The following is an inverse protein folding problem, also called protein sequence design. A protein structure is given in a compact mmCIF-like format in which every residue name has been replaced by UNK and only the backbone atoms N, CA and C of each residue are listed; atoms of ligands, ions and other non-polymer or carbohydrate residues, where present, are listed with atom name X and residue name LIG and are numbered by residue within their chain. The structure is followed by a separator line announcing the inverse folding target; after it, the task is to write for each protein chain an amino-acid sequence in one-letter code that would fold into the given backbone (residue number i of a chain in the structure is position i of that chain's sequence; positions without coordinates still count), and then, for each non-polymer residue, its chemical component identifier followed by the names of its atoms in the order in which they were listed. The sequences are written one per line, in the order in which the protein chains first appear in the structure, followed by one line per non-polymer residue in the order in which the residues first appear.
data_IF_427235535580
#
_entry.id   IF_427235535580
#
_cell.length_a   1.000
_cell.length_b   1.000
_cell.length_c   1.000
_cell.angle_alpha   90.00
_cell.angle_beta   90.00
_cell.angle_gamma   90.00
#
_symmetry.space_group_name_H-M   'P 1'
#
loop_
_entity.id
_entity.type
_entity.pdbx_description
1 polymer ?
#
# COMPACT_ATOMS: atom_id res chain seq x y z
N UNK A 1 -14.86 27.86 25.50
CA UNK A 1 -15.44 28.26 24.08
C UNK A 1 -14.87 29.71 23.78
N UNK A 2 -14.55 29.91 22.70
CA UNK A 2 -14.11 31.64 22.19
C UNK A 2 -15.22 31.98 22.28
N UNK A 3 -15.58 33.39 22.83
CA UNK A 3 -16.72 33.57 22.85
C UNK A 3 -17.25 34.31 21.35
N UNK A 4 -16.53 34.84 20.41
CA UNK A 4 -16.93 35.07 19.04
C UNK A 4 -17.52 33.57 18.07
N UNK A 5 -17.79 32.44 18.85
CA UNK A 5 -18.36 31.31 18.30
C UNK A 5 -19.62 31.05 18.32
N UNK A 6 -20.27 31.63 20.05
CA UNK A 6 -21.99 31.96 19.75
C UNK A 6 -22.48 32.96 19.02
N UNK A 7 -21.52 34.19 19.26
CA UNK A 7 -21.97 35.61 18.64
C UNK A 7 -22.11 35.44 17.18
N UNK A 8 -20.93 34.79 16.03
CA UNK A 8 -21.59 34.24 14.94
C UNK A 8 -22.54 33.84 14.44
N UNK A 9 -22.72 32.65 15.25
CA UNK A 9 -24.06 31.82 15.26
C UNK A 9 -25.20 32.54 15.20
N UNK A 10 -25.35 33.38 16.35
CA UNK A 10 -26.54 34.60 16.35
C UNK A 10 -26.55 35.29 15.49
N UNK A 11 -25.52 35.48 15.00
CA UNK A 11 -25.58 37.03 13.84
C UNK A 11 -26.18 36.16 12.46
N UNK A 12 -25.81 34.64 12.48
CA UNK A 12 -26.69 34.12 11.30
C UNK A 12 -27.98 33.43 11.53
N UNK A 13 -28.70 34.06 12.75
CA UNK A 13 -29.65 33.67 12.91
C UNK A 13 -30.02 31.93 13.48
N UNK A 14 -28.95 31.54 14.13
CA UNK A 14 -28.87 30.21 14.70
C UNK A 14 -28.81 30.83 16.28
N UNK A 15 -30.15 30.13 17.00
CA UNK A 15 -29.75 30.08 18.32
C UNK A 15 -29.58 28.39 19.29
N UNK A 16 -28.50 28.31 19.66
CA UNK A 16 -28.15 27.12 20.57
C UNK A 16 -29.00 26.77 21.84
N UNK A 17 -29.64 25.65 21.96
CA UNK A 17 -29.78 25.30 23.44
C UNK A 17 -28.71 25.02 24.45
N UNK A 18 -28.78 25.04 25.94
CA UNK A 18 -27.99 25.36 26.50
C UNK A 18 -26.92 24.24 26.22
N UNK A 19 -27.76 22.79 26.31
CA UNK A 19 -27.18 21.55 26.43
C UNK A 19 -26.65 22.01 25.20
N UNK A 20 -26.37 22.27 23.70
CA UNK A 20 -26.13 22.29 22.57
C UNK A 20 -24.72 22.97 22.61
N UNK A 21 -24.75 23.61 23.39
CA UNK A 21 -23.71 24.59 23.70
C UNK A 21 -22.59 24.28 24.40
N UNK A 22 -23.24 23.43 25.47
CA UNK A 22 -22.12 22.81 26.16
C UNK A 22 -21.31 21.35 25.47
N UNK A 23 -21.92 20.98 24.33
CA UNK A 23 -21.86 19.87 23.79
C UNK A 23 -20.86 20.39 22.69
N UNK A 24 -20.64 21.50 21.89
CA UNK A 24 -19.85 22.38 20.76
C UNK A 24 -18.94 22.41 21.82
N UNK A 25 -18.78 22.64 22.97
CA UNK A 25 -17.52 23.55 24.39
C UNK A 25 -16.69 21.86 24.43
N UNK A 26 -17.48 20.55 24.14
CA UNK A 26 -16.10 19.76 25.03
C UNK A 26 -16.26 18.81 24.14
N UNK A 27 -17.00 18.83 22.84
CA UNK A 27 -16.40 18.09 21.01
C UNK A 27 -16.20 18.91 20.12
N UNK A 28 -14.53 18.96 20.12
CA UNK A 28 -14.58 20.05 18.56
C UNK A 28 -14.51 19.06 17.72
N UNK A 29 -15.22 18.23 17.01
CA UNK A 29 -15.42 17.26 15.95
C UNK A 29 -16.83 17.91 15.61
N UNK A 30 -17.64 18.13 16.46
CA UNK A 30 -19.04 18.66 16.38
C UNK A 30 -19.30 19.91 16.15
N UNK A 31 -17.79 21.06 16.62
CA UNK A 31 -17.66 21.88 16.44
C UNK A 31 -17.30 22.42 14.88
N UNK A 32 -16.62 21.71 14.47
CA UNK A 32 -15.83 21.97 12.78
C UNK A 32 -16.51 20.99 12.18
N UNK A 33 -18.07 20.44 12.07
CA UNK A 33 -18.94 19.99 11.51
C UNK A 33 -19.77 20.67 11.02
N UNK A 34 -20.44 21.79 12.47
CA UNK A 34 -21.56 22.59 12.42
C UNK A 34 -21.14 23.87 11.70
N UNK A 35 -19.45 24.31 12.28
CA UNK A 35 -18.82 25.10 10.77
C UNK A 35 -18.87 25.32 9.25
N UNK A 36 -18.60 23.79 9.08
CA UNK A 36 -18.23 23.39 7.70
C UNK A 36 -19.82 23.58 7.07
N UNK A 37 -20.92 22.86 7.69
CA UNK A 37 -22.20 23.07 7.49
C UNK A 37 -22.66 24.56 7.10
N UNK A 38 -22.48 25.90 7.84
CA UNK A 38 -22.45 26.67 7.69
C UNK A 38 -22.11 27.92 6.85
N UNK A 39 -20.54 27.10 6.61
CA UNK A 39 -20.05 27.70 5.36
C UNK A 39 -20.75 27.32 4.15
N UNK A 40 -21.21 25.54 4.29
CA UNK A 40 -21.87 25.45 3.04
C UNK A 40 -23.58 26.18 2.53
N UNK A 41 -23.81 26.88 3.33
CA UNK A 41 -24.85 27.53 2.99
C UNK A 41 -26.04 26.56 3.51
N UNK A 42 -25.68 25.55 4.08
CA UNK A 42 -26.89 23.97 4.38
C UNK A 42 -28.00 24.84 5.68
N UNK A 43 -29.28 24.80 5.18
CA UNK A 43 -30.29 25.21 6.31
C UNK A 43 -30.47 24.33 7.18
N UNK A 44 -29.84 25.05 8.02
CA UNK A 44 -29.87 24.44 9.62
C UNK A 44 -31.04 25.30 10.44
N UNK A 45 -31.48 24.48 11.74
CA UNK A 45 -32.63 25.10 11.93
C UNK A 45 -32.35 26.10 12.47
N UNK A 46 -33.32 27.19 12.75
CA UNK A 46 -33.27 28.70 13.61
C UNK A 46 -33.08 28.07 15.17
N UNK A 47 -33.29 26.78 15.91
CA UNK A 47 -32.52 26.56 16.93
C UNK A 47 -32.12 25.41 16.95
N UNK A 48 -31.20 25.33 17.33
CA UNK A 48 -29.99 23.86 17.61
C UNK A 48 -29.85 23.32 18.82
N UNK A 49 -30.51 22.24 18.44
CA UNK A 49 -30.69 21.06 19.70
C UNK A 49 -29.17 20.23 19.58
N UNK A 50 -29.13 19.32 20.79
CA UNK A 50 -27.82 18.24 20.86
C UNK A 50 -28.46 16.95 19.38
N UNK A 51 -29.68 16.87 19.02
CA UNK A 51 -29.93 16.00 18.04
C UNK A 51 -29.48 16.40 16.49
N UNK A 52 -29.78 17.79 16.54
CA UNK A 52 -28.66 18.05 15.31
C UNK A 52 -27.78 18.28 15.48
N UNK A 53 -26.78 18.25 16.27
CA UNK A 53 -25.52 18.08 16.32
C UNK A 53 -25.00 16.96 16.20
N UNK A 54 -26.18 15.56 16.35
CA UNK A 54 -25.75 14.36 16.78
C UNK A 54 -26.27 14.04 15.19
N UNK A 55 -26.95 14.60 14.48
CA UNK A 55 -27.35 14.02 12.96
C UNK A 55 -26.27 14.29 12.18
N UNK A 56 -25.76 15.78 12.25
CA UNK A 56 -24.54 16.09 11.98
C UNK A 56 -23.59 15.40 11.94
N UNK A 57 -23.21 14.82 13.54
CA UNK A 57 -22.27 13.73 13.17
C UNK A 57 -22.35 12.22 13.03
N UNK A 58 -24.13 11.82 12.60
CA UNK A 58 -24.31 10.54 12.28
C UNK A 58 -23.67 10.63 10.75
N UNK A 59 -24.21 11.82 9.74
CA UNK A 59 -23.87 12.06 8.53
C UNK A 59 -22.72 11.83 8.55
N UNK A 60 -21.28 11.91 9.58
CA UNK A 60 -19.85 12.15 9.66
C UNK A 60 -19.90 10.84 10.30
N UNK A 61 -20.09 9.81 10.65
CA UNK A 61 -19.83 8.83 10.85
C UNK A 61 -18.64 8.51 11.43
N UNK A 62 -17.79 8.84 12.58
CA UNK A 62 -16.56 9.11 12.55
C UNK A 62 -15.75 7.31 12.15
N UNK A 63 -15.06 7.86 10.86
CA UNK A 63 -14.13 6.57 10.87
C UNK A 63 -13.06 6.24 11.74
N UNK A 64 -13.44 5.90 12.69
CA UNK A 64 -12.51 4.94 13.66
C UNK A 64 -11.64 4.33 12.62
N UNK A 65 -10.87 4.06 11.94
CA UNK A 65 -10.46 3.31 11.00
C UNK A 65 -9.30 3.71 11.85
N UNK A 66 -8.81 2.20 12.60
CA UNK A 66 -7.25 1.94 12.97
C UNK A 66 -6.77 1.75 12.10
N UNK A 67 -5.91 3.14 11.91
CA UNK A 67 -4.89 3.12 10.38
C UNK A 67 -3.57 2.49 11.47
N UNK A 68 -2.94 1.71 10.80
CA UNK A 68 -1.68 0.55 11.50
C UNK A 68 -0.75 1.30 10.04
N UNK A 69 0.23 1.92 10.83
CA UNK A 69 1.55 2.05 9.90
C UNK A 69 2.65 1.16 10.06
N UNK A 70 2.30 0.30 9.35
CA UNK A 70 3.46 -0.87 9.00
C UNK A 70 4.68 -0.58 8.80
N UNK A 71 5.26 0.26 8.41
CA UNK A 71 6.71 0.66 8.08
C UNK A 71 6.29 2.56 7.02
N UNK A 72 7.39 3.30 7.76
CA UNK A 72 7.59 4.77 7.95
C UNK A 72 9.18 4.87 7.58
N UNK A 73 9.29 4.37 5.65
CA UNK A 73 10.99 5.14 5.66
C UNK A 73 11.16 5.86 5.41
N UNK A 74 9.67 7.28 5.64
CA UNK A 74 10.72 8.92 5.90
C UNK A 74 11.75 8.89 7.25
N UNK A 75 11.89 8.26 8.18
CA UNK A 75 12.76 7.92 9.40
C UNK A 75 14.15 7.70 8.91
N UNK A 76 13.84 6.83 8.05
CA UNK A 76 15.34 6.13 7.75
C UNK A 76 15.48 6.02 5.79
N UNK A 77 15.84 7.32 5.39
CA UNK A 77 16.10 7.67 4.07
C UNK A 77 17.44 6.42 3.91
N UNK A 78 17.05 6.32 2.65
CA UNK A 78 18.46 5.21 1.83
C UNK A 78 19.63 6.38 1.90
N UNK A 79 20.24 6.15 2.57
CA UNK A 79 21.39 7.60 3.01
C UNK A 79 22.78 6.84 1.99
N UNK A 80 23.10 5.41 2.16
CA UNK A 80 24.29 4.61 1.64
C UNK A 80 24.22 3.88 0.26
N UNK A 81 24.21 4.24 -0.88
CA UNK A 81 24.30 4.20 -2.07
C UNK A 81 25.55 3.07 -2.63
N UNK A 82 26.34 2.71 -1.66
CA UNK A 82 27.66 2.10 -1.13
C UNK A 82 27.23 0.66 -1.67
N UNK A 83 28.39 -0.15 -2.12
CA UNK A 83 28.11 -1.69 -2.40
C UNK A 83 27.59 -2.60 -1.10
N UNK A 84 28.12 -2.12 -0.10
CA UNK A 84 27.81 -2.40 1.31
C UNK A 84 26.13 -2.44 0.68
N UNK A 85 25.61 -1.17 0.65
CA UNK A 85 23.98 -1.05 0.92
C UNK A 85 23.56 -1.92 0.03
N UNK A 86 24.33 -2.17 -1.44
CA UNK A 86 23.13 -3.30 -2.23
C UNK A 86 23.58 -4.68 -2.14
N UNK A 87 24.48 -4.99 -1.47
CA UNK A 87 24.40 -6.25 -0.61
C UNK A 87 23.73 -6.84 0.78
N UNK A 88 23.51 -5.73 1.57
CA UNK A 88 22.88 -5.40 2.20
C UNK A 88 21.26 -5.66 1.71
N UNK A 89 20.78 -5.09 0.75
CA UNK A 89 19.28 -5.54 0.30
C UNK A 89 19.26 -7.03 -0.86
N UNK A 90 20.24 -7.22 -1.32
CA UNK A 90 20.05 -8.69 -1.83
C UNK A 90 19.85 -9.64 -0.65
N UNK A 91 20.68 -9.26 0.24
CA UNK A 91 20.73 -10.37 1.41
C UNK A 91 19.29 -10.96 1.90
N UNK A 92 18.91 -9.47 2.08
CA UNK A 92 17.57 -8.92 3.00
C UNK A 92 16.66 -9.57 1.76
N UNK A 93 16.39 -9.43 0.48
CA UNK A 93 15.61 -10.16 -0.12
C UNK A 93 15.77 -11.84 -0.23
N UNK A 94 16.84 -12.02 0.11
CA UNK A 94 16.99 -13.47 0.08
C UNK A 94 16.61 -14.48 1.59
N UNK A 95 16.87 -13.63 2.19
CA UNK A 95 16.26 -14.05 3.73
C UNK A 95 14.62 -13.57 4.05
N UNK A 96 14.06 -12.88 3.46
CA UNK A 96 12.97 -12.35 3.25
C UNK A 96 11.96 -13.35 2.54
N UNK A 97 12.00 -13.55 1.16
CA UNK A 97 12.12 -14.59 0.43
C UNK A 97 11.96 -15.89 0.70
N UNK A 98 13.01 -16.67 0.95
CA UNK A 98 13.77 -17.55 1.57
C UNK A 98 12.84 -18.31 3.23
N UNK A 99 12.02 -17.28 3.64
CA UNK A 99 11.33 -17.45 5.12
C UNK A 99 10.05 -17.69 4.25
N UNK A 100 9.59 -17.34 3.67
CA UNK A 100 8.07 -17.64 2.21
C UNK A 100 8.03 -19.02 1.67
N UNK A 101 9.36 -18.78 1.32
CA UNK A 101 9.57 -20.87 0.55
C UNK A 101 9.54 -21.53 1.31
N UNK A 102 10.37 -21.49 2.24
CA UNK A 102 10.91 -22.19 3.23
C UNK A 102 9.41 -23.19 4.15
N UNK A 103 8.69 -22.23 4.49
CA UNK A 103 7.25 -22.22 4.95
C UNK A 103 5.82 -23.05 4.08
N UNK A 104 5.91 -22.73 2.51
CA UNK A 104 5.24 -23.06 1.79
C UNK A 104 5.55 -24.50 0.64
N UNK A 105 6.81 -24.70 0.57
CA UNK A 105 7.35 -26.06 -0.10
C UNK A 105 8.01 -26.68 0.57
N UNK A 106 7.69 -27.97 1.20
CA UNK A 106 8.17 -29.17 2.02
C UNK A 106 9.52 -29.69 1.65
N UNK A 107 10.04 -29.70 0.49
CA UNK A 107 11.34 -30.11 -0.34
C UNK A 107 12.06 -29.47 -0.15
N UNK A 108 12.06 -28.17 0.62
CA UNK A 108 13.08 -27.29 0.78
C UNK A 108 13.51 -27.10 2.16
N UNK A 109 12.30 -27.15 2.90
CA UNK A 109 12.41 -26.99 4.63
C UNK A 109 13.71 -27.41 4.85
N UNK A 110 14.23 -28.96 4.75
CA UNK A 110 15.52 -29.33 5.58
C UNK A 110 16.87 -29.24 4.56
N UNK A 111 16.65 -28.17 3.73
CA UNK A 111 17.78 -28.07 3.17
C UNK A 111 18.27 -26.71 3.15
N UNK A 112 19.37 -26.41 4.08
CA UNK A 112 19.84 -25.02 4.71
C UNK A 112 20.40 -23.96 3.96
N UNK A 113 20.98 -24.65 2.52
CA UNK A 113 21.27 -24.04 1.12
C UNK A 113 22.01 -25.45 0.16
N UNK A 114 22.78 -24.48 -0.71
CA UNK A 114 23.55 -25.12 -2.16
C UNK A 114 24.81 -25.83 -1.71
N UNK A 115 25.46 -25.07 -0.87
CA UNK A 115 26.57 -26.37 -0.57
C UNK A 115 25.99 -27.93 0.53
N UNK A 116 24.73 -28.02 0.56
CA UNK A 116 24.20 -28.94 1.32
C UNK A 116 24.18 -29.58 0.14
N UNK A 117 23.04 -29.01 -0.56
CA UNK A 117 22.21 -29.66 -1.48
C UNK A 117 23.24 -30.40 -2.62
N UNK A 118 24.34 -30.12 -2.85
CA UNK A 118 25.11 -30.09 -3.28
C UNK A 118 26.08 -31.23 -2.86
N UNK A 119 25.65 -32.39 -1.67
CA UNK A 119 26.11 -33.41 -1.29
C UNK A 119 25.43 -34.56 -1.27
N UNK A 120 24.09 -34.31 -1.52
CA UNK A 120 22.79 -35.25 -1.79
C UNK A 120 22.91 -35.58 -3.31
N UNK A 121 23.11 -37.23 -3.62
CA UNK A 121 22.27 -37.60 -4.57
C UNK A 121 22.22 -39.35 -4.59
N UNK A 122 21.66 -38.94 -6.02
CA UNK A 122 20.71 -40.30 -6.55
C UNK A 122 18.82 -40.66 -6.41
N UNK A 123 18.28 -38.91 -5.15
CA UNK A 123 17.02 -38.77 -5.18
C UNK A 123 16.75 -37.05 -5.57
N UNK A 124 15.50 -36.73 -5.76
CA UNK A 124 15.10 -35.42 -5.93
C UNK A 124 15.82 -34.62 -4.37
N UNK A 125 16.13 -33.48 -4.92
CA UNK A 125 16.93 -32.40 -4.10
C UNK A 125 16.03 -31.25 -4.29
N UNK A 126 16.12 -30.39 -3.21
CA UNK A 126 14.80 -29.13 -3.24
C UNK A 126 16.10 -27.74 -2.37
N UNK A 127 16.27 -26.81 -3.17
CA UNK A 127 17.03 -25.88 -2.43
C UNK A 127 16.47 -24.33 -2.74
N UNK A 128 16.81 -23.43 -1.98
CA UNK A 128 16.55 -22.04 -2.20
C UNK A 128 17.77 -21.29 -2.97
N UNK A 129 17.97 -20.72 -3.58
CA UNK A 129 18.17 -19.61 -4.57
C UNK A 129 17.85 -18.28 -5.05
N UNK A 130 18.86 -17.12 -5.26
CA UNK A 130 18.94 -16.31 -6.29
C UNK A 130 19.37 -16.92 -7.35
N UNK A 131 18.40 -16.52 -8.66
CA UNK A 131 18.74 -16.36 -10.10
C UNK A 131 20.00 -15.38 -10.53
N UNK A 132 21.30 -15.35 -11.00
CA UNK A 132 22.03 -14.76 -11.22
C UNK A 132 22.35 -14.48 -12.56
N UNK A 133 21.56 -15.81 -13.68
CA UNK A 133 21.62 -15.69 -15.03
C UNK A 133 20.77 -16.09 -15.66
N UNK A 134 19.74 -15.85 -16.64
CA UNK A 134 18.99 -17.05 -17.48
C UNK A 134 19.21 -16.75 -18.73
N UNK A 135 19.06 -18.00 -19.42
CA UNK A 135 20.08 -18.17 -20.83
C UNK A 135 19.17 -19.24 -21.49
N UNK A 136 18.85 -19.24 -22.76
CA UNK A 136 18.45 -20.19 -23.55
C UNK A 136 19.73 -21.16 -24.41
N UNK A 137 19.97 -22.12 -24.20
CA UNK A 137 21.10 -22.87 -24.72
C UNK A 137 20.94 -23.29 -26.12
N UNK A 138 21.75 -23.35 -27.01
CA UNK A 138 21.56 -23.90 -28.44
C UNK A 138 20.89 -25.22 -28.43
N UNK A 139 20.39 -26.18 -27.34
CA UNK A 139 19.37 -27.14 -27.78
C UNK A 139 18.46 -26.92 -27.34
N UNK A 140 17.71 -25.52 -26.57
CA UNK A 140 16.66 -24.86 -26.34
C UNK A 140 16.21 -25.27 -25.72
N UNK A 141 17.22 -25.91 -24.03
CA UNK A 141 16.97 -25.44 -23.16
C UNK A 141 17.30 -24.29 -22.39
N UNK A 142 16.47 -23.90 -20.77
CA UNK A 142 16.65 -22.98 -20.48
C UNK A 142 17.57 -23.33 -19.47
N UNK A 143 18.76 -22.43 -18.90
CA UNK A 143 19.95 -22.58 -18.27
C UNK A 143 20.12 -21.52 -17.09
N UNK A 144 20.21 -22.12 -16.08
CA UNK A 144 20.18 -20.32 -14.82
C UNK A 144 21.38 -20.93 -14.07
N UNK A 145 21.84 -19.90 -14.14
CA UNK A 145 23.01 -19.84 -12.35
C UNK A 145 21.93 -19.99 -11.53
N UNK A 146 22.05 -20.29 -10.22
CA UNK A 146 21.50 -20.29 -9.31
C UNK A 146 22.33 -20.26 -8.23
N UNK A 147 22.42 -19.28 -6.85
CA UNK A 147 23.18 -18.84 -5.91
C UNK A 147 22.83 -18.30 -4.56
N UNK A 148 23.37 -19.12 -3.34
CA UNK A 148 22.57 -18.61 -2.38
C UNK A 148 23.93 -17.86 -0.94
N UNK A 149 24.89 -17.32 -2.07
CA UNK A 149 25.80 -16.45 -1.05
C UNK A 149 26.82 -17.46 -0.67
N UNK A 150 26.50 -18.81 -0.29
CA UNK A 150 27.40 -19.81 -0.07
C UNK A 150 27.94 -20.55 -1.31
N UNK A 151 27.33 -20.78 -2.08
CA UNK A 151 27.35 -21.91 -3.50
C UNK A 151 26.63 -21.62 -4.46
N UNK A 152 27.10 -21.89 -5.69
CA UNK A 152 26.82 -21.86 -6.97
C UNK A 152 25.63 -23.46 -7.87
N UNK A 153 25.24 -23.43 -8.33
CA UNK A 153 24.31 -24.54 -9.13
C UNK A 153 24.07 -24.27 -10.77
N UNK A 154 24.83 -24.54 -11.72
CA UNK A 154 23.48 -24.73 -12.55
C UNK A 154 22.86 -25.21 -12.78
N UNK A 155 21.49 -24.81 -13.11
CA UNK A 155 20.20 -25.50 -13.45
C UNK A 155 20.00 -25.41 -14.74
N UNK A 156 19.72 -27.28 -14.88
CA UNK A 156 19.00 -27.21 -16.88
C UNK A 156 17.47 -27.42 -16.45
N UNK A 157 16.34 -26.36 -17.27
CA UNK A 157 14.94 -27.30 -17.15
C UNK A 157 15.24 -27.63 -19.22
N UNK A 158 15.17 -28.69 -19.05
CA UNK A 158 14.97 -28.97 -20.57
C UNK A 158 13.87 -28.87 -21.33
N UNK A 159 14.52 -28.76 -23.05
CA UNK A 159 13.03 -27.85 -23.75
C UNK A 159 11.69 -28.45 -23.52
N UNK A 160 11.40 -29.05 -23.29
CA UNK A 160 10.14 -30.42 -23.05
C UNK A 160 9.51 -29.65 -21.71
N UNK A 161 10.26 -29.47 -20.75
CA UNK A 161 9.70 -29.06 -19.89
C UNK A 161 9.30 -27.71 -19.14
N UNK A 162 9.79 -26.38 -20.31
CA UNK A 162 9.84 -25.33 -20.13
C UNK A 162 8.52 -24.38 -19.75
N UNK A 163 7.90 -25.16 -20.44
CA UNK A 163 6.11 -25.07 -20.09
C UNK A 163 5.78 -25.19 -18.86
N UNK A 164 6.32 -26.39 -17.50
CA UNK A 164 5.50 -26.20 -16.72
C UNK A 164 6.33 -25.08 -15.89
N UNK A 165 7.43 -24.31 -16.05
CA UNK A 165 8.28 -22.97 -15.37
C UNK A 165 7.82 -21.69 -16.09
N UNK A 166 6.40 -21.77 -16.52
CA UNK A 166 6.06 -20.11 -17.27
C UNK A 166 5.18 -19.40 -16.43
N UNK A 167 5.81 -18.32 -16.71
CA UNK A 167 6.85 -17.27 -17.01
C UNK A 167 8.13 -17.82 -16.13
N UNK A 168 9.42 -18.14 -17.02
CA UNK A 168 10.86 -18.30 -16.80
C UNK A 168 11.50 -17.87 -15.42
N UNK A 169 11.77 -17.95 -14.65
CA UNK A 169 12.60 -16.95 -14.15
C UNK A 169 13.51 -15.76 -14.04
N UNK A 170 13.68 -14.73 -13.72
CA UNK A 170 14.69 -14.10 -13.85
C UNK A 170 15.64 -13.86 -13.22
N UNK A 171 16.57 -12.73 -13.78
CA UNK A 171 17.72 -12.40 -13.22
C UNK A 171 16.94 -11.69 -11.70
N UNK A 172 17.78 -12.12 -10.43
CA UNK A 172 17.99 -11.25 -9.10
C UNK A 172 16.43 -11.84 -8.36
N UNK A 173 15.60 -13.10 -8.86
CA UNK A 173 14.22 -13.87 -8.54
C UNK A 173 15.09 -14.62 -7.58
N UNK A 174 14.32 -15.08 -6.47
CA UNK A 174 14.37 -15.78 -5.20
C UNK A 174 13.25 -17.12 -5.41
N UNK A 175 14.31 -18.20 -5.70
CA UNK A 175 13.62 -19.73 -6.16
C UNK A 175 13.58 -20.53 -5.82
N UNK A 176 12.83 -21.61 -4.48
CA UNK A 176 12.51 -22.71 -4.48
C UNK A 176 13.11 -23.61 -5.93
N UNK A 177 14.30 -24.33 -6.32
CA UNK A 177 14.24 -25.87 -7.02
C UNK A 177 14.64 -26.84 -6.94
N UNK A 178 13.45 -27.74 -7.24
CA UNK A 178 13.55 -29.05 -7.00
C UNK A 178 13.80 -29.78 -8.38
N UNK A 179 15.18 -30.56 -8.26
CA UNK A 179 15.28 -31.24 -9.10
C UNK A 179 16.61 -32.66 -9.09
N UNK A 180 17.34 -33.25 -10.36
CA UNK A 180 18.06 -34.07 -9.93
C UNK A 180 19.53 -33.73 -9.92
N UNK A 181 20.70 -33.65 -9.02
CA UNK A 181 22.10 -33.61 -9.32
C UNK A 181 22.33 -34.46 -10.37
N UNK A 182 23.51 -33.72 -11.35
CA UNK A 182 24.32 -35.27 -12.35
C UNK A 182 24.84 -35.67 -11.56
N UNK A 183 25.08 -36.94 -12.19
CA UNK A 183 25.53 -38.56 -10.92
C UNK A 183 27.40 -37.97 -11.27
N UNK A 184 27.71 -37.32 -12.34
CA UNK A 184 29.88 -36.93 -12.89
C UNK A 184 29.38 -35.40 -12.78
N UNK A 185 29.10 -34.73 -13.10
CA UNK A 185 28.97 -33.24 -12.98
C UNK A 185 28.58 -33.05 -11.50
N UNK A 186 29.13 -32.55 -10.88
CA UNK A 186 28.66 -31.91 -9.01
C UNK A 186 28.12 -30.99 -9.28
N UNK A 187 27.84 -29.72 -10.29
CA UNK A 187 27.64 -28.64 -9.80
C UNK A 187 26.62 -28.34 -10.94
N UNK A 188 25.62 -29.28 -11.50
CA UNK A 188 24.89 -29.28 -12.52
C UNK A 188 23.55 -29.88 -11.98
N UNK A 189 22.18 -29.27 -12.08
CA UNK A 189 21.09 -30.23 -11.66
C UNK A 189 20.12 -29.73 -12.71
N UNK A 190 19.32 -30.88 -12.79
CA UNK A 190 18.29 -31.35 -13.81
C UNK A 190 17.00 -31.13 -13.11
N UNK A 191 16.35 -29.45 -13.42
CA UNK A 191 15.29 -28.74 -12.12
C UNK A 191 14.11 -29.45 -12.78
N UNK A 192 13.62 -29.73 -12.26
CA UNK A 192 12.25 -30.39 -12.52
C UNK A 192 10.80 -29.29 -12.20
N UNK A 193 11.13 -28.83 -10.93
CA UNK A 193 10.26 -27.73 -10.65
C UNK A 193 10.53 -27.09 -9.94
N UNK A 194 10.16 -25.70 -10.01
CA UNK A 194 10.22 -24.55 -9.97
C UNK A 194 9.59 -23.70 -9.09
N UNK A 195 9.52 -23.27 -7.48
CA UNK A 195 8.70 -22.46 -7.01
C UNK A 195 9.09 -21.41 -6.36
N UNK A 196 7.86 -20.43 -6.82
CA UNK A 196 8.25 -18.69 -6.37
C UNK A 196 7.46 -18.44 -4.66
N UNK A 197 7.61 -17.68 -4.03
CA UNK A 197 7.46 -16.85 -3.19
C UNK A 197 5.59 -17.08 -3.33
N UNK A 198 4.87 -18.02 -2.67
CA UNK A 198 3.62 -17.20 -3.00
C UNK A 198 2.86 -17.36 -1.60
N UNK A 199 1.59 -16.81 -0.91
CA UNK A 199 0.66 -16.98 -0.18
C UNK A 199 0.05 -17.79 0.26
N UNK A 200 -0.15 -18.02 1.39
CA UNK A 200 -0.56 -19.56 1.70
C UNK A 200 -1.81 -19.41 1.75
N UNK A 201 -2.86 -20.19 1.11
CA UNK A 201 -4.15 -20.22 1.47
C UNK A 201 -5.14 -20.37 2.26
N UNK A 202 -4.25 -20.60 3.33
CA UNK A 202 -5.02 -21.01 4.41
C UNK A 202 -5.04 -20.12 6.01
N UNK A 203 -4.26 -18.94 4.72
CA UNK A 203 -4.26 -17.36 6.12
C UNK A 203 -5.55 -16.86 5.64
N UNK A 204 -6.08 -16.96 4.70
CA UNK A 204 -7.19 -15.89 4.30
C UNK A 204 -8.87 -16.33 4.76
N UNK A 205 -8.56 -15.53 6.56
CA UNK A 205 -9.71 -16.22 6.87
C UNK A 205 -10.37 -14.40 7.10
N UNK A 206 -11.05 -14.07 6.29
CA UNK A 206 -11.66 -13.12 5.80
C UNK A 206 -12.95 -12.64 7.19
N UNK A 207 -12.14 -12.16 8.25
CA UNK A 207 -13.27 -11.36 8.99
C UNK A 207 -14.32 -10.29 8.34
N UNK A 208 -15.33 -10.73 7.93
CA UNK A 208 -16.79 -10.19 7.26
C UNK A 208 -16.88 -9.18 8.27
N UNK A 209 -16.86 -7.71 7.76
CA UNK A 209 -17.74 -6.65 8.34
C UNK A 209 -18.95 -6.91 8.87
N UNK A 210 -20.03 -6.47 9.35
CA UNK A 210 -21.42 -6.75 9.71
C UNK A 210 -21.45 -5.27 8.72
N UNK A 211 -20.88 -4.30 7.87
CA UNK A 211 -21.27 -3.51 7.68
C UNK A 211 -21.12 -3.29 6.25
N UNK A 212 -21.42 -3.02 5.14
CA UNK A 212 -21.29 -2.53 3.55
C UNK A 212 -19.95 -1.24 3.49
N UNK A 213 -18.74 -1.62 3.11
CA UNK A 213 -18.04 -0.22 2.70
C UNK A 213 -17.11 -0.16 1.36
N UNK A 214 -17.60 0.82 0.73
CA UNK A 214 -16.40 0.61 -0.67
C UNK A 214 -15.07 1.33 -0.60
N UNK A 215 -14.07 0.70 -1.12
CA UNK A 215 -13.11 1.54 -1.11
C UNK A 215 -12.33 2.02 -2.63
N UNK A 216 -12.09 3.19 -2.95
CA UNK A 216 -12.00 3.31 -4.14
C UNK A 216 -10.27 3.66 -4.01
N UNK A 217 -9.86 3.14 -5.25
CA UNK A 217 -8.44 2.98 -5.78
C UNK A 217 -8.41 3.45 -7.00
N UNK A 218 -7.35 4.64 -7.07
CA UNK A 218 -6.54 5.18 -8.05
C UNK A 218 -5.52 5.45 -8.22
N UNK A 219 -4.68 5.46 -9.26
CA UNK A 219 -3.34 5.77 -9.15
C UNK A 219 -2.80 6.55 -10.45
N UNK A 220 -1.91 7.32 -10.52
CA UNK A 220 -1.44 8.42 -11.85
C UNK A 220 -2.40 9.28 -11.75
N UNK A 221 -2.22 10.42 -10.93
CA UNK A 221 -3.03 11.35 -10.88
C UNK A 221 -2.17 12.52 -11.77
N UNK A 222 -1.22 12.48 -11.86
CA UNK A 222 -0.34 13.54 -12.35
C UNK A 222 -0.41 14.80 -12.61
N UNK A 223 -0.89 15.05 -11.27
CA UNK A 223 -1.29 16.98 -10.97
C UNK A 223 -0.27 17.63 -11.60
N UNK A 224 -0.50 18.88 -12.39
CA UNK A 224 0.81 19.45 -12.73
C UNK A 224 0.83 19.30 -14.32
N UNK A 225 0.89 18.24 -14.67
CA UNK A 225 1.22 17.66 -16.52
C UNK A 225 -0.36 18.50 -16.63
N UNK A 226 0.04 19.03 -18.49
CA UNK A 226 -0.77 19.36 -19.22
C UNK A 226 -1.90 18.05 -19.45
N UNK A 227 -1.45 17.22 -19.72
CA UNK A 227 -3.00 16.34 -20.09
C UNK A 227 -3.53 15.39 -18.56
N UNK A 228 -3.32 16.10 -17.63
CA UNK A 228 -3.80 16.42 -16.14
C UNK A 228 -5.40 16.26 -17.06
N UNK A 229 -6.40 14.97 -16.75
CA UNK A 229 -7.57 15.53 -16.85
C UNK A 229 -8.51 16.19 -15.87
N UNK A 230 -8.31 17.38 -15.76
CA UNK A 230 -8.97 18.23 -14.91
C UNK A 230 -10.63 17.97 -14.80
N UNK A 231 -11.08 18.35 -15.80
CA UNK A 231 -12.35 18.03 -15.77
C UNK A 231 -12.96 17.13 -15.56
N UNK A 232 -12.30 15.83 -15.87
CA UNK A 232 -13.05 14.24 -15.49
C UNK A 232 -12.69 14.11 -14.27
N UNK A 233 -11.47 14.72 -13.50
CA UNK A 233 -11.50 14.82 -11.97
C UNK A 233 -12.76 15.37 -11.66
N UNK A 234 -12.95 16.62 -11.65
CA UNK A 234 -13.87 17.58 -11.04
C UNK A 234 -15.02 16.74 -11.51
N UNK A 235 -15.13 16.05 -12.36
CA UNK A 235 -16.86 15.42 -12.75
C UNK A 235 -16.55 14.03 -11.34
N UNK A 236 -15.46 13.47 -11.30
CA UNK A 236 -15.01 12.40 -9.95
C UNK A 236 -15.86 12.80 -8.75
N UNK A 237 -14.98 13.74 -8.26
CA UNK A 237 -15.25 14.90 -7.09
C UNK A 237 -16.43 15.12 -6.62
N UNK A 238 -17.01 15.73 -7.83
CA UNK A 238 -18.98 16.13 -7.71
C UNK A 238 -19.48 14.50 -7.18
N UNK A 239 -18.88 13.76 -8.73
CA UNK A 239 -19.72 12.61 -8.28
C UNK A 239 -19.43 12.12 -7.00
N UNK A 240 -18.61 11.81 -6.37
CA UNK A 240 -18.06 11.45 -4.75
C UNK A 240 -19.10 11.87 -3.94
N UNK A 241 -18.90 13.54 -3.82
CA UNK A 241 -20.04 14.42 -2.91
C UNK A 241 -21.50 14.42 -2.99
N UNK A 242 -21.42 12.97 -4.13
CA UNK A 242 -22.69 12.66 -4.34
C UNK A 242 -23.94 14.22 -5.46
N UNK A 243 -23.28 14.74 -5.67
CA UNK A 243 -23.56 16.42 -6.28
C UNK A 243 -24.01 15.59 -8.00
N UNK A 244 -23.08 14.78 -8.52
CA UNK A 244 -23.67 14.10 -10.04
C UNK A 244 -23.91 12.70 -9.56
N UNK A 245 -24.99 12.23 -10.79
CA UNK A 245 -25.28 10.96 -10.89
C UNK A 245 -24.82 10.36 -11.79
N UNK A 246 -23.82 9.24 -12.35
CA UNK A 246 -23.51 8.50 -12.78
C UNK A 246 -24.83 7.27 -13.10
N UNK A 247 -24.80 7.11 -14.67
CA UNK A 247 -25.62 5.94 -15.26
C UNK A 247 -24.93 4.67 -14.90
N UNK A 248 -25.98 3.69 -14.41
CA UNK A 248 -25.07 2.38 -14.02
C UNK A 248 -24.21 2.07 -12.72
N UNK A 249 -24.23 3.29 -11.74
CA UNK A 249 -23.95 3.11 -10.75
C UNK A 249 -25.16 3.23 -9.61
N UNK A 250 -25.19 2.05 -8.87
CA UNK A 250 -26.22 2.44 -7.60
C UNK A 250 -26.33 3.56 -6.91
N UNK A 251 -27.65 4.56 -6.60
CA UNK A 251 -27.43 5.86 -5.97
C UNK A 251 -27.16 5.96 -4.80
N UNK A 252 -26.93 4.97 -4.18
CA UNK A 252 -26.44 5.77 -2.84
C UNK A 252 -24.48 4.94 -2.42
N UNK A 253 -24.28 4.10 -3.59
CA UNK A 253 -22.69 3.81 -3.30
C UNK A 253 -22.02 4.62 -2.84
N UNK A 254 -21.68 6.16 -3.17
CA UNK A 254 -20.84 7.23 -2.64
C UNK A 254 -21.29 7.40 -1.04
N UNK A 255 -22.68 7.22 -0.54
CA UNK A 255 -22.89 7.39 0.70
C UNK A 255 -22.06 6.11 1.86
N UNK A 256 -21.55 4.77 1.22
CA UNK A 256 -20.99 4.06 1.81
C UNK A 256 -19.63 3.86 0.96
N UNK A 257 -18.63 4.55 0.16
CA UNK A 257 -17.48 5.06 0.05
C UNK A 257 -16.97 5.68 1.09
N UNK A 258 -15.72 4.74 1.66
CA UNK A 258 -15.39 5.08 3.42
C UNK A 258 -13.72 5.49 3.08
N UNK A 259 -13.22 4.78 2.29
CA UNK A 259 -11.59 5.03 1.76
C UNK A 259 -11.57 5.40 0.31
N UNK A 260 -10.30 6.32 0.41
CA UNK A 260 -10.06 6.40 -1.36
C UNK A 260 -8.30 6.05 -1.39
N UNK A 261 -7.95 5.43 -1.88
CA UNK A 261 -6.82 4.85 -1.95
C UNK A 261 -6.29 5.42 -3.40
N UNK A 262 -5.06 6.30 -3.37
CA UNK A 262 -4.64 6.97 -4.30
C UNK A 262 -2.92 6.37 -4.70
N UNK A 263 -2.51 5.11 -5.19
CA UNK A 263 -1.40 4.56 -5.30
C UNK A 263 -0.24 4.90 -5.85
N UNK A 264 0.71 6.09 -5.51
CA UNK A 264 1.58 6.14 -6.42
C UNK A 264 1.13 7.77 -7.32
N UNK A 265 2.58 8.48 -8.07
CA UNK A 265 2.45 9.29 -8.86
C UNK A 265 1.15 10.47 -8.73
N UNK A 266 0.94 10.86 -7.66
CA UNK A 266 0.26 11.77 -7.57
C UNK A 266 0.29 13.93 -7.89
N UNK A 267 1.35 13.82 -8.47
CA UNK A 267 2.39 14.75 -9.17
C UNK A 267 2.60 14.41 -10.09
N UNK A 268 3.01 15.08 -11.18
CA UNK A 268 4.15 15.13 -12.21
C UNK A 268 5.43 15.06 -12.12
N UNK A 269 6.03 15.49 -11.37
CA UNK A 269 7.24 16.44 -10.46
C UNK A 269 7.85 17.13 -11.41
N UNK A 270 9.04 17.43 -11.37
CA UNK A 270 9.95 17.80 -12.20
C UNK A 270 11.24 17.49 -12.02
N UNK A 271 12.22 16.99 -13.80
CA UNK A 271 13.14 16.62 -13.49
C UNK A 271 13.00 15.44 -13.69
N UNK A 272 11.66 14.63 -13.91
CA UNK A 272 11.96 13.07 -13.96
C UNK A 272 12.37 12.58 -15.52
N UNK A 273 12.05 13.71 -16.67
CA UNK A 273 12.54 12.83 -18.28
C UNK A 273 13.18 14.17 -18.54
N UNK A 274 13.92 14.13 -19.68
CA UNK A 274 14.80 15.09 -20.41
C UNK A 274 13.11 16.01 -21.20
N UNK A 275 13.38 17.08 -21.36
CA UNK A 275 12.47 18.40 -21.82
C UNK A 275 11.29 18.04 -21.60
N UNK A 276 11.01 17.33 -19.77
CA UNK A 276 9.46 17.37 -19.53
C UNK A 276 9.10 18.67 -19.21
N UNK A 277 9.65 19.83 -19.16
CA UNK A 277 9.21 21.55 -18.89
C UNK A 277 7.85 21.51 -20.31
N UNK A 278 8.20 20.57 -21.37
CA UNK A 278 7.58 20.97 -22.36
C UNK A 278 6.06 20.34 -22.25
N UNK A 279 6.11 19.72 -21.42
CA UNK A 279 5.01 18.48 -20.75
C UNK A 279 3.82 19.30 -19.12
N UNK A 280 5.00 19.77 -18.69
CA UNK A 280 4.12 20.70 -17.64
C UNK A 280 3.18 21.97 -17.62
N UNK A 281 2.64 21.83 -16.64
CA UNK A 281 1.44 22.77 -16.86
C UNK A 281 1.96 23.79 -15.61
N UNK A 282 2.28 23.02 -14.69
CA UNK A 282 2.88 23.56 -13.39
C UNK A 282 4.26 23.29 -12.99
N UNK A 283 5.29 24.31 -13.46
CA UNK A 283 6.52 23.56 -13.40
C UNK A 283 7.41 23.33 -11.91
N UNK A 284 6.55 24.02 -11.10
CA UNK A 284 7.09 24.05 -9.52
C UNK A 284 6.56 22.84 -8.82
N UNK A 285 7.19 21.94 -7.83
CA UNK A 285 6.94 21.03 -7.70
C UNK A 285 6.18 21.14 -6.12
N UNK A 286 6.11 22.57 -5.44
CA UNK A 286 5.39 22.46 -4.68
C UNK A 286 3.99 22.96 -4.55
N UNK A 287 3.86 23.74 -5.90
CA UNK A 287 2.72 24.29 -6.39
C UNK A 287 2.15 23.03 -7.29
N UNK A 288 2.91 22.06 -7.30
CA UNK A 288 1.61 20.84 -7.91
C UNK A 288 1.24 20.33 -6.73
N UNK A 289 1.89 20.40 -5.69
CA UNK A 289 1.66 19.93 -4.46
C UNK A 289 0.16 20.52 -3.75
N UNK A 290 0.59 21.88 -4.21
CA UNK A 290 -0.17 22.83 -3.61
C UNK A 290 -1.69 22.98 -4.30
N UNK A 291 -1.82 22.37 -5.87
CA UNK A 291 -2.73 21.90 -6.43
C UNK A 291 -3.29 21.22 -6.31
N UNK A 292 -2.63 19.68 -6.21
CA UNK A 292 -3.10 19.05 -5.61
C UNK A 292 -4.22 18.65 -4.14
N UNK A 293 -3.59 19.27 -3.50
CA UNK A 293 -4.54 19.59 -1.99
C UNK A 293 -5.44 20.33 -2.33
N UNK A 294 -5.56 21.26 -3.26
CA UNK A 294 -6.37 21.69 -3.38
C UNK A 294 -7.57 20.82 -4.61
N UNK A 295 -7.35 19.76 -5.12
CA UNK A 295 -8.13 19.30 -5.88
C UNK A 295 -8.41 18.09 -5.00
N UNK A 296 -7.61 17.84 -3.90
CA UNK A 296 -8.75 16.77 -2.87
C UNK A 296 -9.70 17.46 -2.19
N UNK A 297 -9.28 18.89 -1.54
CA UNK A 297 -9.77 19.46 -0.86
C UNK A 297 -11.12 20.03 -1.11
N UNK A 298 -11.32 19.77 -2.51
CA UNK A 298 -12.36 20.32 -2.80
C UNK A 298 -13.52 19.44 -2.66
N UNK A 299 -13.50 18.39 -1.78
CA UNK A 299 -14.35 17.51 -1.45
C UNK A 299 -14.39 17.55 0.23
N UNK A 300 -15.51 18.31 1.08
CA UNK A 300 -15.91 18.17 2.31
C UNK A 300 -15.76 16.85 3.11
N UNK A 301 -15.88 15.47 2.77
CA UNK A 301 -15.51 14.46 3.06
C UNK A 301 -14.85 13.65 3.16
N UNK A 302 -13.14 14.31 2.55
CA UNK A 302 -12.63 13.67 2.59
C UNK A 302 -11.50 14.45 3.55
N UNK A 303 -11.45 13.86 4.83
CA UNK A 303 -10.94 13.81 5.98
C UNK A 303 -9.41 13.35 5.86
N UNK A 304 -8.38 13.98 4.85
CA UNK A 304 -6.90 13.70 5.03
C UNK A 304 -6.30 13.89 6.25
N UNK A 305 -6.02 12.71 7.03
CA UNK A 305 -5.39 12.39 8.29
C UNK A 305 -4.05 12.21 8.03
N UNK A 306 -3.42 13.15 8.27
CA UNK A 306 -2.06 13.71 8.17
C UNK A 306 -1.47 12.54 9.60
N UNK A 307 -0.93 11.34 9.18
CA UNK A 307 0.01 10.21 10.03
C UNK A 307 0.89 11.45 10.66
N UNK A 308 0.70 12.41 11.42
CA UNK A 308 2.46 13.07 11.84
C UNK A 308 2.20 12.77 13.61
N UNK A 309 1.49 12.28 14.29
CA UNK A 309 1.18 11.98 15.37
C UNK A 309 2.25 10.80 15.68
N UNK A 310 3.33 11.31 16.07
CA UNK A 310 4.32 10.04 16.67
C UNK A 310 3.89 9.87 18.20
N UNK A 311 4.06 8.09 17.72
CA UNK A 311 3.25 7.49 19.15
C UNK A 311 4.81 7.01 19.88
N UNK A 312 5.16 7.53 20.07
CA UNK A 312 6.02 7.26 21.80
C UNK A 312 5.80 5.47 22.30
N UNK A 313 6.57 5.12 21.11
CA UNK A 313 6.83 3.34 22.14
C UNK A 313 6.59 3.39 23.53
N UNK A 314 5.64 2.56 23.84
CA UNK A 314 5.34 1.88 25.48
C UNK A 314 6.03 0.81 25.56
N UNK A 315 7.47 1.13 26.27
CA UNK A 315 8.25 0.02 26.48
C UNK A 315 7.34 -1.02 27.58
N UNK A 316 6.82 -2.28 27.38
CA UNK A 316 6.02 -2.92 27.91
C UNK A 316 7.37 -3.91 28.58
N UNK A 317 7.66 -3.14 29.68
CA UNK A 317 8.99 -4.32 30.85
C UNK A 317 7.92 -4.82 31.70
N UNK A 318 8.07 -6.32 30.60
CA UNK A 318 7.55 -7.97 31.96
C UNK A 318 8.44 -8.15 32.19
N UNK A 319 9.72 -8.23 32.57
CA UNK A 319 10.45 -9.18 32.96
C UNK A 319 9.93 -9.95 34.73
N UNK A 320 9.36 -10.91 34.82
CA UNK A 320 8.74 -11.35 35.77
C UNK A 320 10.43 -12.07 36.40
N UNK A 321 11.14 -11.50 37.72
CA UNK A 321 11.80 -11.89 38.64
C UNK A 321 10.50 -13.26 39.57
N UNK A 322 10.82 -14.04 39.19
CA UNK A 322 11.14 -15.26 39.97
C UNK A 322 11.40 -16.33 39.98
N UNK A 323 12.16 -16.70 41.32
CA UNK A 323 13.21 -17.65 41.72
C UNK A 323 13.77 -18.96 41.56
#
# INVERSE_FOLDING_TARGET
MQPDFISDLARRGHLLRPEAAKLLSSDDVLRTLLYSALREGQRLPSLITPDDLWRLKGSYTTLNGEIEILSDPTEHPVRNAEIDGFLSLFRSRYETLSKILRRNIPEVINTPGVPEALKERGRDVGFIAMVRDVRTSRNGNLVMTLEDGRGEVTGIVMKRNIGKINPPPIEDEVVAVVGDFHREKKNLMFIKEVHRPDISRREMKTRLSRDEAYLLITSDTHVGSKTFMRREWNTFISWLNSSVKVEGLPKDITERVRYLLIAGDLVDGVGIYKDQDKDLEIVNIMEQYEALAGALSSNPSLHCRRSLETSSPRASSSLGARR
#
